data_IF_641744338816
#
_entry.id   IF_641744338816
#
_cell.length_a   1.000
_cell.length_b   1.000
_cell.length_c   1.000
_cell.angle_alpha   90.00
_cell.angle_beta   90.00
_cell.angle_gamma   90.00
#
_symmetry.space_group_name_H-M   'P 1'
#
loop_
_entity.id
_entity.type
_entity.pdbx_description
1 polymer ?
#
# COMPACT_ATOMS: atom_id res chain seq x y z
N UNK A 1 -24.79 62.63 -32.93
CA UNK A 1 -24.45 62.01 -31.65
C UNK A 1 -23.83 60.44 -31.80
N UNK A 2 -22.00 60.70 -31.73
CA UNK A 2 -21.35 59.41 -32.45
C UNK A 2 -22.29 58.09 -31.19
N UNK A 3 -22.43 57.06 -31.43
CA UNK A 3 -22.66 55.91 -30.33
C UNK A 3 -21.81 55.15 -30.73
N UNK A 4 -20.54 55.18 -29.79
CA UNK A 4 -19.50 54.58 -29.23
C UNK A 4 -19.88 53.12 -28.70
N UNK A 5 -19.76 51.75 -29.85
CA UNK A 5 -20.00 50.74 -29.40
C UNK A 5 -18.46 50.60 -28.66
N UNK A 6 -18.67 49.49 -27.41
CA UNK A 6 -17.64 49.16 -26.65
C UNK A 6 -17.16 47.64 -26.99
N UNK A 7 -16.20 47.16 -27.60
CA UNK A 7 -15.66 45.69 -27.65
C UNK A 7 -16.02 44.74 -26.47
N UNK A 8 -16.90 44.08 -26.04
CA UNK A 8 -16.80 42.90 -25.04
C UNK A 8 -15.63 42.32 -25.45
N UNK A 9 -14.75 42.30 -24.09
CA UNK A 9 -13.22 41.20 -24.27
C UNK A 9 -14.09 39.97 -23.30
N UNK A 10 -14.26 38.78 -24.46
CA UNK A 10 -14.68 37.57 -23.46
C UNK A 10 -13.24 36.75 -23.52
N UNK A 11 -12.61 37.18 -21.93
CA UNK A 11 -11.41 36.27 -21.60
C UNK A 11 -12.32 35.02 -20.98
N UNK A 12 -12.64 33.85 -22.20
CA UNK A 12 -12.72 32.76 -21.72
C UNK A 12 -11.79 32.08 -21.09
N UNK A 13 -11.03 32.66 -20.02
CA UNK A 13 -9.91 31.89 -19.39
C UNK A 13 -10.26 30.59 -18.69
N UNK A 14 -10.11 29.64 -20.04
CA UNK A 14 -9.84 28.27 -19.72
C UNK A 14 -9.10 27.34 -18.26
N UNK A 15 -8.97 27.86 -17.12
CA UNK A 15 -8.42 27.31 -16.27
C UNK A 15 -7.88 25.95 -16.50
N UNK A 16 -7.12 25.47 -16.85
CA UNK A 16 -6.51 24.08 -17.71
C UNK A 16 -6.03 23.42 -15.85
N UNK A 17 -7.04 22.67 -15.29
CA UNK A 17 -6.68 22.49 -14.05
C UNK A 17 -5.82 21.13 -14.63
N UNK A 18 -4.62 21.28 -13.78
CA UNK A 18 -3.41 19.96 -13.83
C UNK A 18 -4.12 18.93 -13.28
N UNK A 19 -3.85 18.02 -14.08
CA UNK A 19 -4.51 17.16 -13.40
C UNK A 19 -3.64 15.82 -12.97
N UNK A 20 -3.43 15.24 -11.66
CA UNK A 20 -2.21 14.07 -11.38
C UNK A 20 -1.69 13.39 -12.20
N UNK A 21 -0.53 12.61 -12.60
CA UNK A 21 -0.47 11.66 -13.38
C UNK A 21 -1.27 10.38 -13.15
N UNK A 22 -1.28 10.49 -11.72
CA UNK A 22 -1.51 9.10 -11.45
C UNK A 22 -3.19 9.07 -10.28
N UNK A 23 -3.94 8.25 -10.58
CA UNK A 23 -5.55 8.56 -10.39
C UNK A 23 -5.76 6.94 -9.62
N UNK A 24 -5.29 5.98 -10.50
CA UNK A 24 -5.71 4.26 -10.23
C UNK A 24 -4.70 3.73 -9.06
N UNK A 25 -5.13 3.30 -7.93
CA UNK A 25 -4.50 1.86 -7.33
C UNK A 25 -3.82 1.18 -8.19
N UNK A 26 -4.27 0.60 -9.17
CA UNK A 26 -3.59 0.03 -9.99
C UNK A 26 -1.96 0.22 -10.82
N UNK A 27 -1.97 1.56 -11.62
CA UNK A 27 -0.93 2.05 -11.74
C UNK A 27 0.46 2.51 -10.78
N UNK A 28 -0.20 1.91 -9.40
CA UNK A 28 1.18 2.24 -8.42
C UNK A 28 1.50 0.76 -8.32
N UNK A 29 0.83 -0.06 -8.53
CA UNK A 29 1.06 -2.08 -8.67
C UNK A 29 1.64 -2.15 -9.80
N UNK A 30 1.37 -1.13 -10.96
CA UNK A 30 2.53 -1.59 -12.39
C UNK A 30 3.73 -0.62 -11.83
N UNK A 31 3.54 -0.19 -11.73
CA UNK A 31 5.19 1.02 -11.34
C UNK A 31 5.79 0.13 -10.07
N UNK A 32 5.11 -0.24 -9.04
CA UNK A 32 6.57 -1.37 -8.15
C UNK A 32 6.60 -2.80 -8.87
N UNK A 33 6.07 -2.86 -9.92
CA UNK A 33 6.31 -4.28 -10.56
C UNK A 33 7.19 -3.80 -11.39
N UNK A 34 7.24 -2.82 -12.29
CA UNK A 34 8.48 -2.08 -13.06
C UNK A 34 9.49 -1.86 -12.55
N UNK A 35 9.57 -1.20 -11.35
CA UNK A 35 10.83 -1.33 -10.21
C UNK A 35 11.18 -2.35 -9.63
N UNK A 36 10.35 -3.05 -9.51
CA UNK A 36 11.39 -4.40 -9.41
C UNK A 36 11.88 -5.39 -10.51
N UNK A 37 11.41 -5.11 -11.37
CA UNK A 37 11.95 -5.46 -13.04
C UNK A 37 13.14 -5.01 -13.52
N UNK A 38 13.27 -3.79 -12.56
CA UNK A 38 14.66 -2.68 -12.52
C UNK A 38 15.34 -2.74 -11.83
N UNK A 39 15.01 -3.46 -10.95
CA UNK A 39 16.50 -3.61 -9.54
C UNK A 39 16.22 -2.15 -8.63
N UNK A 40 15.14 -1.36 -8.64
CA UNK A 40 14.96 -0.45 -8.42
C UNK A 40 13.67 0.16 -7.22
N UNK A 41 13.32 -1.63 -7.00
CA UNK A 41 12.34 -0.99 -6.09
C UNK A 41 12.37 -1.11 -4.67
N UNK A 42 13.37 -0.62 -3.70
CA UNK A 42 13.90 -0.62 -2.62
C UNK A 42 14.01 1.01 -2.68
N UNK A 43 14.79 2.08 -3.57
CA UNK A 43 14.68 3.47 -3.95
C UNK A 43 13.27 3.96 -3.72
N UNK A 44 11.93 3.30 -4.63
CA UNK A 44 10.89 3.53 -5.08
C UNK A 44 10.38 3.61 -4.08
N UNK A 45 10.03 2.71 -2.98
CA UNK A 45 9.28 2.40 -2.05
C UNK A 45 10.21 3.57 -0.40
N UNK A 46 11.51 3.45 -0.32
CA UNK A 46 11.86 3.98 0.49
C UNK A 46 11.60 5.58 0.01
N UNK A 47 11.34 6.26 -1.14
CA UNK A 47 10.82 7.66 -1.64
C UNK A 47 9.59 8.02 -1.55
N UNK A 48 8.81 7.05 -1.63
CA UNK A 48 7.25 7.26 -1.94
C UNK A 48 6.57 7.13 0.01
N UNK A 49 7.51 6.27 0.85
CA UNK A 49 6.78 6.10 2.21
C UNK A 49 7.88 6.69 3.52
N UNK A 50 7.23 7.55 4.20
CA UNK A 50 8.05 7.69 5.50
C UNK A 50 8.79 6.86 6.37
N UNK A 51 9.29 7.41 6.87
CA UNK A 51 10.65 6.16 7.69
C UNK A 51 8.91 4.96 8.99
N UNK A 52 8.11 6.00 9.48
CA UNK A 52 6.89 5.16 10.29
C UNK A 52 6.02 4.24 9.50
N UNK A 53 5.17 4.88 7.88
CA UNK A 53 5.12 3.84 6.84
C UNK A 53 6.12 2.71 7.26
N UNK A 54 7.01 2.61 6.87
CA UNK A 54 8.00 1.79 6.63
C UNK A 54 8.00 0.73 7.83
N UNK A 55 7.88 0.88 8.80
CA UNK A 55 7.72 0.06 10.36
C UNK A 55 6.76 -0.24 10.52
N UNK A 56 5.76 0.78 10.23
CA UNK A 56 4.08 -0.23 10.28
C UNK A 56 3.83 -0.79 9.13
N UNK A 57 4.71 -1.28 7.90
CA UNK A 57 4.94 -2.22 7.00
C UNK A 57 4.88 -3.30 7.55
N UNK A 58 6.35 -3.38 8.31
CA UNK A 58 6.77 -4.12 8.91
C UNK A 58 6.45 -4.78 10.30
N UNK A 59 5.51 -4.19 10.82
CA UNK A 59 4.72 -4.66 11.75
C UNK A 59 3.74 -5.23 11.24
N UNK A 60 3.16 -4.81 10.03
CA UNK A 60 2.09 -5.78 9.65
C UNK A 60 2.24 -6.98 8.53
N UNK A 61 3.28 -6.93 8.10
CA UNK A 61 3.99 -8.21 7.49
C UNK A 61 4.15 -9.17 8.99
N UNK A 62 4.06 -8.87 9.76
CA UNK A 62 4.66 -9.61 10.68
C UNK A 62 3.27 -10.18 11.66
N UNK A 63 2.57 -8.82 11.92
CA UNK A 63 0.91 -9.44 12.05
C UNK A 63 0.57 -10.91 11.62
N UNK A 64 0.41 -10.62 10.26
CA UNK A 64 -0.29 -11.47 9.17
C UNK A 64 0.73 -12.90 8.90
N UNK A 65 1.91 -12.94 9.37
CA UNK A 65 2.47 -14.19 9.80
C UNK A 65 2.16 -14.87 10.60
N UNK A 66 2.10 -14.27 11.92
CA UNK A 66 1.67 -14.95 13.34
C UNK A 66 0.59 -15.44 12.75
N UNK A 67 -0.21 -14.91 12.95
CA UNK A 67 -1.64 -14.95 12.23
C UNK A 67 -2.22 -16.15 11.75
N UNK A 68 -1.24 -16.22 10.62
CA UNK A 68 -1.18 -17.09 9.49
C UNK A 68 -0.35 -18.70 10.51
N UNK A 69 0.59 -18.37 11.02
CA UNK A 69 0.93 -19.61 11.72
C UNK A 69 -0.01 -20.47 12.77
N UNK A 70 -0.79 -19.50 13.35
CA UNK A 70 -1.78 -19.97 14.71
C UNK A 70 -0.90 -20.29 15.44
N UNK A 71 -0.09 -20.07 16.17
CA UNK A 71 1.48 -20.78 17.03
C UNK A 71 0.80 -19.64 18.22
N UNK A 72 0.58 -18.45 18.38
CA UNK A 72 0.78 -17.73 18.98
C UNK A 72 -0.70 -17.12 19.05
N UNK A 73 -1.15 -16.53 20.57
CA UNK A 73 -2.49 -16.08 20.29
C UNK A 73 -2.50 -14.24 20.35
N UNK A 74 -3.30 -13.65 19.74
CA UNK A 74 -3.32 -11.60 19.34
C UNK A 74 -2.83 -11.39 20.54
N UNK A 75 -2.93 -11.40 22.14
CA UNK A 75 -2.08 -11.06 22.89
C UNK A 75 -0.93 -11.34 23.26
N UNK A 76 -0.26 -12.13 22.96
CA UNK A 76 0.95 -12.49 22.57
C UNK A 76 2.11 -11.95 21.08
N UNK A 77 1.01 -12.00 20.53
CA UNK A 77 1.53 -11.06 19.45
C UNK A 77 1.73 -9.50 19.67
N UNK A 78 0.56 -9.08 19.99
CA UNK A 78 0.51 -7.29 20.49
C UNK A 78 1.80 -7.19 21.67
N UNK A 79 2.18 -8.08 22.41
CA UNK A 79 3.00 -7.81 23.29
C UNK A 79 4.48 -8.02 22.60
N UNK A 80 4.19 -9.12 21.90
CA UNK A 80 5.50 -9.13 21.18
C UNK A 80 6.39 -8.08 20.10
N UNK A 81 4.98 -7.62 19.48
CA UNK A 81 5.44 -6.66 18.24
C UNK A 81 5.23 -5.12 18.65
N UNK A 82 4.45 -5.14 20.10
CA UNK A 82 4.76 -3.54 20.41
C UNK A 82 3.66 -3.03 20.05
N UNK A 83 2.60 -3.44 19.55
CA UNK A 83 1.32 -3.16 18.67
C UNK A 83 0.20 -3.26 19.71
N UNK A 84 -0.94 -2.26 19.72
CA UNK A 84 -1.47 -2.33 20.45
C UNK A 84 -2.95 -3.59 20.11
N UNK A 85 -3.39 -3.86 20.90
CA UNK A 85 -4.02 -5.63 20.23
C UNK A 85 -5.54 -5.47 19.46
N UNK A 86 -5.73 -3.94 19.15
CA UNK A 86 -7.03 -3.56 18.32
C UNK A 86 -6.48 -3.37 16.86
N UNK A 87 -5.10 -3.64 16.41
CA UNK A 87 -4.24 -3.67 15.20
C UNK A 87 -4.13 -4.57 14.73
N UNK A 88 -4.01 -5.71 15.87
CA UNK A 88 -3.89 -7.55 16.01
C UNK A 88 -5.63 -8.20 15.42
N UNK A 89 -6.69 -7.68 16.40
CA UNK A 89 -7.71 -7.78 15.73
C UNK A 89 -8.59 -7.75 14.53
N UNK A 90 -8.05 -5.94 14.06
CA UNK A 90 -8.15 -5.93 12.41
C UNK A 90 -7.42 -6.72 11.93
N UNK A 91 -6.25 -6.92 11.73
CA UNK A 91 -5.39 -8.06 11.05
C UNK A 91 -6.05 -9.02 10.94
N UNK A 92 -6.53 -10.10 12.24
CA UNK A 92 -7.35 -11.25 12.53
C UNK A 92 -8.16 -10.87 10.95
N UNK A 93 -9.51 -10.16 11.83
CA UNK A 93 -10.51 -9.65 11.20
C UNK A 93 -10.67 -9.94 9.72
N UNK A 94 -9.51 -9.10 8.88
CA UNK A 94 -9.12 -8.92 7.69
C UNK A 94 -8.48 -10.56 6.84
N UNK A 95 -8.03 -11.50 7.84
CA UNK A 95 -7.13 -12.80 7.08
C UNK A 95 -9.02 -13.12 7.18
N UNK A 96 -9.82 -13.25 8.50
CA UNK A 96 -10.82 -14.07 8.48
C UNK A 96 -11.74 -14.05 6.80
N UNK A 97 -11.77 -12.49 6.65
CA UNK A 97 -12.70 -12.57 5.06
C UNK A 97 -11.88 -13.19 3.61
N UNK A 98 -10.89 -13.97 4.07
CA UNK A 98 -9.73 -14.36 2.99
C UNK A 98 -10.80 -15.87 3.07
N UNK A 99 -10.35 -16.12 1.44
CA UNK A 99 -10.75 -17.56 1.36
C UNK A 99 -9.54 -18.08 1.49
N UNK A 100 -9.44 -19.60 1.50
CA UNK A 100 -8.61 -20.42 2.23
C UNK A 100 -7.36 -20.75 1.06
N UNK A 101 -7.53 -20.50 -0.24
CA UNK A 101 -6.29 -20.67 -1.22
C UNK A 101 -6.00 -19.09 -1.22
N UNK A 102 -6.61 -18.14 -0.80
CA UNK A 102 -6.10 -16.49 -0.67
C UNK A 102 -4.56 -17.03 0.53
N UNK A 103 -5.41 -17.26 1.55
CA UNK A 103 -4.39 -17.55 2.86
C UNK A 103 -3.20 -18.57 2.65
N UNK A 104 -3.88 -19.22 1.45
CA UNK A 104 -2.16 -20.54 1.49
C UNK A 104 -1.34 -20.00 0.44
N UNK A 105 -1.66 -19.14 -0.42
CA UNK A 105 -0.93 -17.94 -1.60
C UNK A 105 -0.01 -17.11 -0.18
N UNK A 106 -0.75 -16.22 0.60
CA UNK A 106 -0.28 -15.69 1.21
C UNK A 106 1.32 -16.41 2.20
N UNK A 107 0.38 -17.37 2.79
CA UNK A 107 1.33 -18.20 3.63
C UNK A 107 2.51 -19.11 2.91
N UNK A 108 2.44 -19.34 1.60
CA UNK A 108 3.45 -19.56 0.45
C UNK A 108 5.06 -18.02 0.34
N UNK A 109 3.91 -17.04 0.51
CA UNK A 109 4.99 -15.87 -0.15
C UNK A 109 5.57 -15.41 1.48
N UNK A 110 5.04 -15.70 2.34
CA UNK A 110 5.56 -15.00 3.94
C UNK A 110 6.78 -15.97 4.44
N UNK A 111 6.09 -17.40 4.37
CA UNK A 111 6.95 -17.87 5.06
C UNK A 111 7.65 -19.18 3.63
N UNK A 112 8.39 -18.46 2.78
CA UNK A 112 8.78 -19.22 1.96
C UNK A 112 9.61 -20.92 2.71
N UNK A 113 9.63 -21.90 1.93
CA UNK A 113 9.97 -23.00 2.36
C UNK A 113 11.73 -22.81 2.48
N UNK A 114 12.25 -23.23 3.63
CA UNK A 114 13.86 -23.02 3.69
C UNK A 114 14.52 -23.48 2.35
N UNK A 115 15.47 -23.07 1.73
CA UNK A 115 15.68 -22.74 0.63
C UNK A 115 16.62 -24.17 0.75
N UNK A 116 16.45 -25.07 0.25
CA UNK A 116 17.42 -26.06 0.06
C UNK A 116 18.77 -25.74 -0.39
N UNK A 117 19.66 -25.48 0.64
CA UNK A 117 21.32 -25.11 0.61
C UNK A 117 21.59 -25.85 -1.14
N UNK A 118 22.25 -24.93 -1.99
CA UNK A 118 23.13 -25.31 -3.25
C UNK A 118 24.30 -25.47 -2.81
#
# INVERSE_FOLDING_TARGET
MLHYNKPVYHLTSTTMVQQPSFSEWQQVLDLVKQAVQQEQHEMLLTMLMTPDEREALVARVNIVNELLQGDLSQRQISQMLGVGIATITRGSNELKSRSEDEKAALAQLLMPPPSSEA
#
